data_IF_390871853220
#
_entry.id   IF_390871853220
#
_cell.length_a   1.000
_cell.length_b   1.000
_cell.length_c   1.000
_cell.angle_alpha   90.00
_cell.angle_beta   90.00
_cell.angle_gamma   90.00
#
_symmetry.space_group_name_H-M   'P 1'
#
loop_
_entity.id
_entity.type
_entity.pdbx_description
1 polymer ?
#
# COMPACT_ATOMS: atom_id res chain seq x y z
N UNK A 1 -14.14 25.94 2.63
CA UNK A 1 -13.43 25.79 1.14
C UNK A 1 -13.29 24.35 0.72
N UNK A 2 -14.12 24.03 -0.44
CA UNK A 2 -14.14 22.54 -0.54
C UNK A 2 -13.19 22.47 -1.67
N UNK A 3 -12.34 21.96 -1.68
CA UNK A 3 -11.66 21.29 -2.73
C UNK A 3 -12.07 20.72 -3.24
N UNK A 4 -11.78 20.81 -4.67
CA UNK A 4 -12.93 19.85 -5.62
C UNK A 4 -11.53 18.80 -6.27
N UNK A 5 -12.05 17.85 -6.10
CA UNK A 5 -11.71 16.20 -6.24
C UNK A 5 -11.56 16.20 -7.52
N UNK A 6 -10.24 16.56 -8.61
CA UNK A 6 -10.10 16.07 -9.85
C UNK A 6 -10.40 14.84 -10.25
N UNK A 7 -10.97 14.17 -11.05
CA UNK A 7 -11.41 13.05 -11.99
C UNK A 7 -9.94 12.46 -12.18
N UNK A 8 -9.42 11.43 -11.73
CA UNK A 8 -8.26 10.60 -12.13
C UNK A 8 -7.21 11.30 -11.53
N UNK A 9 -6.91 12.10 -10.61
CA UNK A 9 -6.30 12.49 -9.04
C UNK A 9 -6.67 11.60 -8.55
N UNK A 10 -5.33 10.98 -7.65
CA UNK A 10 -5.75 10.06 -6.23
C UNK A 10 -6.03 11.05 -5.10
N UNK A 11 -7.00 11.34 -4.29
CA UNK A 11 -7.17 11.88 -2.61
C UNK A 11 -6.02 11.36 -2.17
N UNK A 12 -5.66 12.73 -1.49
CA UNK A 12 -4.42 11.84 -0.75
C UNK A 12 -4.68 11.17 0.41
N UNK A 13 -5.35 11.01 0.93
CA UNK A 13 -5.57 9.77 1.63
C UNK A 13 -5.34 8.22 1.05
N UNK A 14 -5.57 7.90 0.05
CA UNK A 14 -5.17 6.70 -0.98
C UNK A 14 -3.32 6.89 -1.36
N UNK A 15 -2.72 7.93 -1.39
CA UNK A 15 -1.65 8.19 -1.00
C UNK A 15 -1.03 7.55 0.13
N UNK A 16 -0.57 6.21 0.40
CA UNK A 16 0.22 5.92 1.39
C UNK A 16 1.62 5.64 0.53
N UNK A 17 2.35 6.20 1.39
CA UNK A 17 3.94 6.39 1.13
C UNK A 17 4.53 4.70 1.51
N UNK A 18 5.15 3.97 0.43
CA UNK A 18 5.71 2.63 0.20
C UNK A 18 4.62 1.58 0.27
N UNK A 19 3.72 1.90 -0.54
CA UNK A 19 2.31 1.39 -1.51
C UNK A 19 3.04 1.17 -2.82
N UNK A 20 2.97 0.19 -3.26
CA UNK A 20 2.92 -0.37 -4.81
C UNK A 20 2.22 0.52 -5.51
N UNK A 21 1.35 0.57 -5.15
CA UNK A 21 -0.01 1.68 -5.62
C UNK A 21 -1.45 2.17 -4.68
N UNK A 22 -2.06 3.05 -4.75
CA UNK A 22 -2.91 3.41 -4.12
C UNK A 22 -4.05 2.39 -3.17
N UNK A 23 -4.01 3.04 -2.24
CA UNK A 23 -5.03 1.55 -1.24
C UNK A 23 -6.38 1.89 -1.29
N UNK A 24 -7.00 1.01 -1.87
CA UNK A 24 -8.28 0.56 -1.59
C UNK A 24 -8.73 0.35 -3.47
N UNK A 25 -7.57 0.29 -4.59
CA UNK A 25 -7.45 -0.29 -5.60
C UNK A 25 -7.76 -1.12 -5.90
N UNK A 26 -7.39 -2.28 -4.90
CA UNK A 26 -7.58 -4.12 -5.18
C UNK A 26 -8.81 -4.43 -4.93
N UNK A 27 -8.62 -5.64 -4.63
CA UNK A 27 -10.32 -6.40 -4.81
C UNK A 27 -10.87 -5.77 -3.29
N UNK A 28 -12.13 -5.91 -2.98
CA UNK A 28 -12.96 -5.70 -1.83
C UNK A 28 -12.68 -6.13 -0.67
N UNK A 29 -12.75 -5.54 0.33
CA UNK A 29 -12.48 -6.23 1.87
C UNK A 29 -11.12 -7.35 1.67
N UNK A 30 -10.89 -6.51 1.06
CA UNK A 30 -8.81 -7.20 1.13
C UNK A 30 -7.96 -5.89 1.64
N UNK A 31 -7.26 -6.55 2.54
CA UNK A 31 -5.56 -5.83 3.13
C UNK A 31 -4.59 -6.48 2.77
N UNK A 32 -3.89 -5.35 2.96
CA UNK A 32 -2.28 -5.77 2.65
C UNK A 32 -1.91 -6.65 4.02
N UNK A 33 -2.48 -6.82 4.96
CA UNK A 33 -2.12 -8.10 5.59
C UNK A 33 -2.19 -9.74 5.02
N UNK A 34 -3.49 -9.72 4.09
CA UNK A 34 -3.31 -10.91 3.41
C UNK A 34 -2.91 -10.89 1.57
N UNK A 35 -1.67 -9.95 1.65
CA UNK A 35 -1.16 -10.34 0.33
C UNK A 35 0.38 -10.45 0.46
N UNK A 36 1.02 -11.09 -0.38
CA UNK A 36 2.06 -11.93 -0.76
C UNK A 36 3.34 -11.37 -0.77
N UNK A 37 3.31 -10.11 -1.11
CA UNK A 37 3.96 -9.04 -1.11
C UNK A 37 4.20 -8.19 0.24
N UNK A 38 3.41 -8.30 1.07
CA UNK A 38 3.59 -8.02 2.42
C UNK A 38 4.96 -8.35 3.15
N UNK A 39 6.15 -7.37 3.16
CA UNK A 39 7.39 -8.16 4.32
C UNK A 39 6.83 -7.71 5.32
N UNK A 40 7.21 -8.56 6.19
CA UNK A 40 7.62 -8.26 8.18
C UNK A 40 8.84 -8.01 7.90
N UNK A 41 9.35 -6.70 8.67
CA UNK A 41 10.68 -6.44 9.03
C UNK A 41 10.79 -6.39 10.61
N UNK A 42 11.41 -7.61 11.19
CA UNK A 42 11.64 -7.81 12.39
C UNK A 42 12.87 -6.60 12.95
N UNK A 43 12.67 -5.84 13.73
CA UNK A 43 13.60 -5.07 14.67
C UNK A 43 13.48 -4.83 15.69
N UNK A 44 13.09 -3.87 16.44
CA UNK A 44 12.76 -3.04 17.69
C UNK A 44 11.32 -2.67 17.53
N UNK A 45 10.71 -2.96 16.48
CA UNK A 45 9.36 -3.08 16.06
C UNK A 45 8.91 -3.49 15.24
N UNK A 46 7.86 -4.33 15.13
CA UNK A 46 7.34 -5.45 13.63
C UNK A 46 7.14 -3.99 13.27
N UNK A 47 7.75 -4.11 11.86
CA UNK A 47 7.55 -2.94 10.62
C UNK A 47 6.80 -3.62 9.25
N UNK A 48 5.97 -3.12 8.73
CA UNK A 48 5.69 -4.11 7.78
C UNK A 48 5.85 -3.17 6.61
N UNK A 49 6.38 -3.41 5.42
CA UNK A 49 7.07 -3.35 4.18
C UNK A 49 6.56 -3.64 2.84
N UNK A 50 6.06 -3.22 2.20
CA UNK A 50 5.92 -3.50 0.48
C UNK A 50 7.04 -3.96 -0.44
N UNK A 51 6.99 -5.51 -0.45
CA UNK A 51 8.21 -5.68 -1.59
C UNK A 51 7.66 -5.42 -3.13
N UNK A 52 6.25 -5.67 -3.65
CA UNK A 52 6.42 -4.94 -5.07
C UNK A 52 6.39 -3.89 -5.42
N UNK A 53 6.45 -2.81 -4.28
CA UNK A 53 6.77 -1.41 -4.21
C UNK A 53 8.64 -1.29 -4.56
N UNK A 54 9.21 -1.83 -4.05
CA UNK A 54 10.83 -2.49 -4.23
C UNK A 54 10.94 -2.53 -5.64
N UNK A 55 9.93 -3.53 -5.70
CA UNK A 55 10.34 -4.63 -7.62
C UNK A 55 9.94 -3.29 -8.12
N UNK A 56 8.96 -2.31 -8.03
CA UNK A 56 8.89 -1.22 -9.24
C UNK A 56 9.63 -0.56 -9.08
N UNK A 57 9.25 -0.11 -7.82
CA UNK A 57 10.62 1.43 -8.07
C UNK A 57 11.92 1.59 -8.28
N UNK A 58 12.28 0.15 -7.58
CA UNK A 58 13.91 -0.07 -7.40
C UNK A 58 14.12 0.43 -5.86
N UNK A 59 13.50 0.93 -5.59
CA UNK A 59 13.27 1.77 -3.54
C UNK A 59 13.00 0.84 -2.57
N UNK A 60 13.65 1.43 -1.68
CA UNK A 60 13.05 0.63 -0.40
C UNK A 60 12.09 1.72 0.04
N UNK A 61 10.42 1.44 0.39
CA UNK A 61 9.32 1.68 0.62
C UNK A 61 9.37 2.01 2.41
N UNK A 62 8.42 3.77 2.17
CA UNK A 62 8.33 3.54 3.82
C UNK A 62 7.86 2.29 4.30
N UNK A 63 7.40 2.21 5.71
CA UNK A 63 6.88 0.92 6.21
C UNK A 63 5.04 1.51 6.31
N UNK A 64 4.57 0.47 6.12
CA UNK A 64 3.21 0.75 5.86
C UNK A 64 2.45 0.09 6.83
N UNK A 65 1.08 0.40 7.01
CA UNK A 65 -0.15 -0.64 7.86
C UNK A 65 -0.36 -1.91 7.35
N UNK A 66 -0.77 -3.27 8.22
CA UNK A 66 -0.87 -4.33 7.17
C UNK A 66 -2.88 -3.92 7.40
N UNK A 67 -3.34 -3.11 7.78
CA UNK A 67 -4.82 -2.91 7.64
C UNK A 67 -5.16 -2.05 6.64
N UNK A 68 -4.05 -1.44 5.65
CA UNK A 68 -4.84 -0.34 4.62
C UNK A 68 -5.21 -1.81 3.91
N UNK A 69 -6.09 -0.89 3.07
CA UNK A 69 -7.14 -1.46 1.85
C UNK A 69 -6.16 -2.27 0.72
N UNK A 70 -6.12 -3.27 0.16
CA UNK A 70 -4.97 -3.56 -0.60
C UNK A 70 -5.39 -2.63 -2.01
N UNK A 71 -3.77 -3.25 -2.34
CA UNK A 71 -3.38 -1.83 -3.90
C UNK A 71 -3.67 -2.87 -5.16
N UNK A 72 -3.88 -2.47 -6.18
CA UNK A 72 -4.05 -3.16 -7.61
C UNK A 72 -3.20 -4.29 -7.86
N UNK A 73 -2.14 -4.41 -7.14
CA UNK A 73 -1.21 -5.59 -7.52
C UNK A 73 -1.27 -6.50 -6.08
N UNK A 74 -2.47 -6.66 -5.76
CA UNK A 74 -2.53 -7.06 -4.69
C UNK A 74 -3.04 -8.65 -5.33
N UNK A 75 -1.75 -9.56 -4.65
CA UNK A 75 -1.76 -11.27 -4.81
C UNK A 75 -1.83 -11.56 -3.44
N UNK A 76 -2.90 -12.49 -2.89
CA UNK A 76 -3.49 -13.37 -1.63
C UNK A 76 -2.10 -14.44 -1.59
N UNK A 77 -2.12 -14.24 -0.22
CA UNK A 77 -1.01 -15.50 0.67
C UNK A 77 -1.81 -16.79 0.46
#
# INVERSE_FOLDING_TARGET
MSLTQIEGVPSRASVKPGMAHFSGTGPLATTCASCVFLAEQSGRRTLYRCKKFQQLTGKQGNCINREFSSCKYYEPK
#
